data_IF_969753868006
#
_entry.id   IF_969753868006
#
_cell.length_a   1.000
_cell.length_b   1.000
_cell.length_c   1.000
_cell.angle_alpha   90.00
_cell.angle_beta   90.00
_cell.angle_gamma   90.00
#
_symmetry.space_group_name_H-M   'P 1'
#
loop_
_entity.id
_entity.type
_entity.pdbx_description
1 polymer ?
#
# COMPACT_ATOMS: atom_id res chain seq x y z
N UNK A 1 33.18 24.78 25.10
CA UNK A 1 33.53 22.66 25.03
C UNK A 1 32.71 23.06 23.56
N UNK A 2 32.84 22.64 22.42
CA UNK A 2 32.00 22.59 21.50
C UNK A 2 31.28 21.04 21.47
N UNK A 3 29.95 20.93 21.24
CA UNK A 3 29.07 20.00 21.17
C UNK A 3 29.50 19.34 20.10
N UNK A 4 30.04 18.15 19.90
CA UNK A 4 29.79 17.94 18.12
C UNK A 4 28.52 16.81 18.47
N UNK A 5 28.16 17.25 17.59
CA UNK A 5 26.71 16.27 16.75
C UNK A 5 27.00 15.30 16.33
N UNK A 6 26.75 13.99 17.29
CA UNK A 6 26.89 12.71 16.98
C UNK A 6 25.96 12.72 15.91
N UNK A 7 26.23 12.07 14.75
CA UNK A 7 25.49 12.16 13.15
C UNK A 7 24.77 11.17 13.37
N UNK A 8 22.78 10.81 13.42
CA UNK A 8 21.82 9.99 14.07
C UNK A 8 22.35 8.49 12.85
N UNK A 9 22.63 7.37 13.32
CA UNK A 9 22.98 6.31 13.05
C UNK A 9 22.10 6.18 11.89
N UNK A 10 20.75 6.43 11.87
CA UNK A 10 20.50 6.32 10.35
C UNK A 10 20.59 7.24 9.47
N UNK A 11 21.05 8.77 9.82
CA UNK A 11 21.23 9.61 8.45
C UNK A 11 22.60 9.27 7.94
N UNK A 12 23.57 8.71 8.92
CA UNK A 12 24.42 8.23 8.56
C UNK A 12 24.67 7.05 8.00
N UNK A 13 24.36 5.78 8.01
CA UNK A 13 23.66 4.66 7.58
C UNK A 13 23.10 4.78 5.88
N UNK A 14 22.08 6.05 5.94
CA UNK A 14 21.56 6.16 4.17
C UNK A 14 22.51 7.47 4.16
N UNK A 15 23.39 8.27 4.45
CA UNK A 15 24.16 9.00 3.39
C UNK A 15 25.52 7.90 3.08
N UNK A 16 26.02 7.15 3.89
CA UNK A 16 27.01 6.01 3.38
C UNK A 16 26.74 5.25 2.23
N UNK A 17 25.25 4.50 2.02
CA UNK A 17 24.62 3.96 1.30
C UNK A 17 24.50 4.82 -0.02
N UNK A 18 24.34 6.11 0.43
CA UNK A 18 24.02 6.90 -1.09
C UNK A 18 25.30 7.66 -2.05
N UNK A 19 25.79 7.23 -1.46
CA UNK A 19 27.71 7.66 -2.74
C UNK A 19 28.10 7.10 -3.55
N UNK A 20 28.04 5.56 -3.43
CA UNK A 20 28.26 4.41 -4.39
C UNK A 20 27.02 4.05 -5.09
N UNK A 21 25.58 4.29 -4.97
CA UNK A 21 24.87 3.55 -4.91
C UNK A 21 23.69 4.81 -6.03
N UNK A 22 23.36 5.96 -5.74
CA UNK A 22 23.25 6.76 -6.42
C UNK A 22 23.02 6.64 -7.74
N UNK A 23 23.94 6.77 -8.17
CA UNK A 23 24.33 6.58 -9.52
C UNK A 23 23.78 5.46 -10.35
N UNK A 24 23.99 4.87 -9.73
CA UNK A 24 23.55 3.27 -10.39
C UNK A 24 21.55 3.00 -10.02
N UNK A 25 21.33 3.29 -9.25
CA UNK A 25 19.30 3.96 -8.79
C UNK A 25 18.95 4.61 -10.20
N UNK A 26 19.83 6.07 -10.69
CA UNK A 26 19.22 6.56 -11.43
C UNK A 26 19.45 6.32 -12.87
N UNK A 27 20.27 4.85 -12.85
CA UNK A 27 20.32 4.49 -14.49
C UNK A 27 19.45 3.36 -14.22
N UNK A 28 18.98 2.48 -13.24
CA UNK A 28 17.70 1.90 -13.25
C UNK A 28 16.50 2.31 -13.38
N UNK A 29 16.20 3.15 -12.55
CA UNK A 29 15.04 4.52 -12.69
C UNK A 29 14.91 4.73 -14.11
N UNK A 30 16.21 5.10 -14.91
CA UNK A 30 15.93 5.38 -16.83
C UNK A 30 15.05 4.10 -17.04
N UNK A 31 15.90 3.01 -17.31
CA UNK A 31 16.21 1.93 -17.89
C UNK A 31 14.22 1.30 -17.39
N UNK A 32 13.87 1.60 -16.13
CA UNK A 32 12.30 1.32 -15.80
C UNK A 32 11.55 2.08 -16.56
N UNK A 33 11.79 3.40 -16.63
CA UNK A 33 11.15 4.36 -17.22
C UNK A 33 11.46 4.02 -19.14
N UNK A 34 12.29 3.38 -19.32
CA UNK A 34 11.93 3.01 -20.81
C UNK A 34 11.91 2.04 -21.44
N UNK A 35 11.36 1.14 -20.41
CA UNK A 35 10.49 -0.29 -20.52
C UNK A 35 8.96 -0.14 -21.06
N UNK A 36 8.96 -0.58 -22.62
CA UNK A 36 7.51 -0.79 -23.08
C UNK A 36 6.44 -0.94 -21.83
N UNK A 37 5.04 -0.21 -21.57
CA UNK A 37 4.15 -0.90 -20.89
C UNK A 37 3.64 -2.42 -21.35
N UNK A 38 3.78 -3.23 -20.60
CA UNK A 38 3.34 -4.50 -20.68
C UNK A 38 2.06 -5.00 -19.70
N UNK A 39 0.96 -5.80 -20.31
CA UNK A 39 0.34 -6.15 -19.04
C UNK A 39 1.66 -7.44 -18.53
N UNK A 40 1.10 -7.50 -16.82
CA UNK A 40 2.31 -8.36 -16.39
C UNK A 40 2.37 -10.04 -16.77
N UNK A 41 3.65 -10.41 -17.15
CA UNK A 41 3.87 -11.48 -17.92
C UNK A 41 2.74 -12.66 -17.24
N UNK A 42 2.43 -12.41 -15.84
CA UNK A 42 1.59 -13.50 -15.25
C UNK A 42 0.59 -13.74 -15.43
N UNK A 43 -0.53 -12.47 -16.19
CA UNK A 43 -1.26 -12.65 -16.75
C UNK A 43 -2.12 -13.38 -17.75
N UNK A 44 -3.24 -13.78 -17.85
CA UNK A 44 -3.67 -14.54 -18.74
C UNK A 44 -3.89 -14.06 -20.20
N UNK A 45 -4.20 -12.80 -19.90
CA UNK A 45 -4.08 -11.70 -21.72
C UNK A 45 -2.69 -11.64 -21.63
N UNK A 46 -1.92 -11.68 -21.51
CA UNK A 46 -0.38 -11.23 -21.79
C UNK A 46 -0.33 -12.44 -22.82
N UNK A 47 -0.92 -13.93 -21.94
CA UNK A 47 -0.50 -15.08 -23.21
C UNK A 47 -1.74 -15.55 -24.28
N UNK A 48 -2.35 -14.20 -24.49
CA UNK A 48 -3.62 -14.50 -25.77
C UNK A 48 -4.27 -15.23 -25.17
N UNK A 49 -4.27 -15.66 -23.23
CA UNK A 49 -5.91 -16.35 -23.36
C UNK A 49 -6.67 -15.99 -23.12
N UNK A 50 -7.89 -16.33 -23.83
CA UNK A 50 -9.29 -15.46 -23.74
C UNK A 50 -9.78 -15.88 -22.13
N UNK A 51 -9.93 -14.34 -21.45
CA UNK A 51 -10.29 -14.61 -20.30
C UNK A 51 -11.74 -15.08 -20.31
N UNK A 52 -12.07 -16.14 -18.74
CA UNK A 52 -13.23 -16.97 -18.96
C UNK A 52 -14.60 -15.71 -18.79
N UNK A 53 -15.42 -16.26 -20.07
CA UNK A 53 -16.98 -15.24 -19.56
C UNK A 53 -17.50 -15.35 -18.50
N UNK A 54 -17.74 -14.46 -17.87
CA UNK A 54 -18.69 -14.33 -16.98
C UNK A 54 -20.79 -14.61 -17.97
N UNK A 55 -21.87 -14.89 -16.67
CA UNK A 55 -22.83 -15.41 -17.21
C UNK A 55 -23.70 -14.15 -18.17
N UNK A 56 -23.13 -13.20 -18.14
CA UNK A 56 -23.84 -11.87 -19.20
C UNK A 56 -22.54 -12.09 -20.52
N UNK A 57 -21.50 -12.98 -20.69
CA UNK A 57 -20.40 -12.87 -22.02
C UNK A 57 -19.58 -11.96 -21.94
N UNK A 58 -19.16 -10.86 -20.33
CA UNK A 58 -18.34 -9.97 -20.42
C UNK A 58 -16.93 -10.79 -20.10
N UNK A 59 -15.90 -10.73 -20.25
CA UNK A 59 -14.75 -11.14 -19.77
C UNK A 59 -14.59 -11.08 -18.11
N UNK A 60 -14.41 -12.35 -17.36
CA UNK A 60 -14.25 -12.18 -15.83
C UNK A 60 -12.77 -11.49 -15.69
N UNK A 61 -13.24 -10.55 -14.80
CA UNK A 61 -11.35 -9.84 -14.35
C UNK A 61 -11.17 -10.37 -13.21
N UNK A 62 -11.40 -11.43 -12.73
CA UNK A 62 -11.28 -12.40 -11.27
C UNK A 62 -10.65 -13.74 -11.90
N UNK A 63 -9.31 -13.72 -11.86
CA UNK A 63 -8.65 -15.54 -12.53
C UNK A 63 -8.28 -16.09 -11.15
N UNK A 64 -8.31 -17.35 -11.12
CA UNK A 64 -7.86 -18.32 -9.96
C UNK A 64 -6.17 -18.07 -9.97
N UNK A 65 -5.37 -18.14 -9.06
CA UNK A 65 -4.23 -17.61 -9.51
C UNK A 65 -3.17 -19.30 -9.37
N UNK A 66 -2.61 -19.54 -9.68
CA UNK A 66 -1.58 -20.85 -9.01
C UNK A 66 -0.88 -21.18 -7.98
N UNK A 67 -1.25 -22.09 -7.60
CA UNK A 67 -0.71 -22.24 -6.14
C UNK A 67 0.38 -22.07 -5.59
N UNK A 68 1.52 -21.47 -6.69
CA UNK A 68 3.09 -20.77 -5.61
C UNK A 68 2.11 -19.72 -5.31
N UNK A 69 1.71 -19.10 -6.40
CA UNK A 69 0.89 -17.41 -5.44
C UNK A 69 0.18 -17.25 -5.03
N UNK A 70 -0.59 -18.43 -4.33
CA UNK A 70 -1.74 -18.46 -3.56
C UNK A 70 -0.97 -19.21 -2.01
N UNK A 71 0.33 -19.88 -2.45
CA UNK A 71 0.59 -20.35 -1.27
C UNK A 71 2.18 -19.06 -0.58
N UNK A 72 2.78 -18.29 -1.59
CA UNK A 72 3.58 -16.81 -1.26
C UNK A 72 2.25 -15.77 -0.34
N UNK A 73 1.03 -15.64 -0.89
CA UNK A 73 -0.39 -15.08 -0.43
C UNK A 73 -0.16 -14.91 0.88
N UNK A 74 -0.72 -16.31 0.99
CA UNK A 74 -1.13 -17.56 2.29
C UNK A 74 -0.05 -17.05 3.35
N UNK A 75 1.48 -17.14 3.07
CA UNK A 75 2.54 -17.19 3.63
C UNK A 75 2.21 -15.34 4.39
N UNK A 76 2.41 -14.79 3.95
CA UNK A 76 2.27 -13.27 3.75
C UNK A 76 1.31 -12.98 4.40
N UNK A 77 0.05 -13.47 4.47
CA UNK A 77 -1.44 -12.90 4.78
C UNK A 77 -0.78 -13.53 7.13
N UNK A 78 -0.11 -14.86 6.80
CA UNK A 78 0.02 -15.61 8.08
C UNK A 78 1.31 -14.52 9.00
N UNK A 79 2.29 -14.18 8.18
CA UNK A 79 3.11 -13.70 8.80
C UNK A 79 2.89 -12.21 9.13
N UNK A 80 1.87 -11.50 8.63
CA UNK A 80 1.59 -10.14 9.17
C UNK A 80 0.43 -10.32 10.18
N UNK A 81 0.31 -11.12 10.48
CA UNK A 81 -1.11 -11.57 11.30
C UNK A 81 -0.80 -10.98 13.05
N UNK A 82 -1.35 -10.38 13.66
CA UNK A 82 -0.89 -9.80 14.93
C UNK A 82 -2.01 -10.53 15.84
N UNK A 83 -1.67 -11.36 16.09
CA UNK A 83 -3.05 -12.14 17.42
C UNK A 83 -3.56 -11.17 18.24
N UNK A 84 -2.24 -10.40 19.10
CA UNK A 84 -2.58 -10.06 20.33
C UNK A 84 -3.42 -8.76 20.31
N UNK A 85 -3.10 -7.70 19.32
CA UNK A 85 -4.12 -6.70 18.64
C UNK A 85 -5.63 -7.06 17.99
N UNK A 86 -5.97 -8.66 17.69
CA UNK A 86 -7.26 -8.45 17.72
C UNK A 86 -8.47 -7.65 18.59
N UNK A 87 -9.29 -6.99 17.97
CA UNK A 87 -10.74 -6.25 18.80
C UNK A 87 -10.10 -5.34 19.69
N UNK A 88 -8.45 -5.04 19.95
CA UNK A 88 -8.04 -3.74 19.67
C UNK A 88 -7.92 -2.65 19.46
N UNK A 89 -8.88 -1.23 19.52
CA UNK A 89 -9.02 -0.06 18.99
C UNK A 89 -10.50 0.15 18.62
N UNK A 90 -10.84 1.22 18.43
CA UNK A 90 -12.60 1.32 18.11
C UNK A 90 -12.84 0.58 16.86
N UNK A 91 -12.22 0.90 15.89
CA UNK A 91 -12.70 -0.01 14.49
C UNK A 91 -12.43 -1.35 14.80
N UNK A 92 -11.86 -1.61 15.60
CA UNK A 92 -11.63 -3.21 15.86
C UNK A 92 -13.37 -4.04 17.22
N UNK A 93 -13.88 -3.07 17.59
CA UNK A 93 -14.94 -3.42 18.59
C UNK A 93 -15.73 -4.24 18.06
N UNK A 94 -15.62 -5.69 19.27
CA UNK A 94 -16.51 -6.87 18.76
C UNK A 94 -15.78 -7.76 18.00
N UNK A 95 -14.68 -7.84 17.60
CA UNK A 95 -13.92 -8.43 17.10
C UNK A 95 -13.31 -9.62 17.81
N UNK A 96 -13.54 -10.97 17.83
CA UNK A 96 -13.31 -12.00 18.89
C UNK A 96 -12.78 -13.39 18.11
N UNK A 97 -11.40 -13.48 17.74
CA UNK A 97 -10.97 -14.55 17.03
C UNK A 97 -9.43 -14.38 17.06
N UNK A 98 -9.00 -15.85 17.17
CA UNK A 98 -7.68 -15.71 17.61
C UNK A 98 -6.48 -15.32 16.14
N UNK A 99 -7.32 -15.76 14.77
CA UNK A 99 -6.72 -16.19 13.21
C UNK A 99 -7.41 -16.25 12.43
N UNK A 100 -7.39 -16.14 10.94
CA UNK A 100 -7.45 -16.01 9.97
C UNK A 100 -6.84 -17.51 9.18
N UNK A 101 -7.78 -17.66 8.32
CA UNK A 101 -7.26 -18.88 7.30
C UNK A 101 -8.07 -18.75 5.94
N UNK A 102 -6.93 -17.94 4.90
CA UNK A 102 -7.09 -18.51 3.72
C UNK A 102 -7.50 -19.29 2.84
N UNK A 103 -8.68 -18.87 1.88
CA UNK A 103 -9.13 -20.22 1.30
C UNK A 103 -9.32 -19.92 -0.47
N UNK A 104 -8.88 -19.09 -0.36
CA UNK A 104 -9.06 -18.80 -2.04
C UNK A 104 -8.16 -17.35 -2.35
N UNK A 105 -7.50 -17.14 -3.38
CA UNK A 105 -6.89 -16.22 -3.81
C UNK A 105 -7.06 -16.01 -5.37
N UNK A 106 -7.63 -14.58 -5.83
CA UNK A 106 -7.78 -14.60 -6.92
C UNK A 106 -7.28 -13.08 -7.51
N UNK A 107 -7.21 -12.94 -9.13
CA UNK A 107 -5.89 -11.89 -9.46
C UNK A 107 -6.94 -11.45 -10.25
N UNK A 108 -6.85 -9.51 -10.11
CA UNK A 108 -7.51 -9.25 -10.48
C UNK A 108 -6.83 -9.13 -12.04
N UNK A 109 -7.39 -8.72 -13.36
CA UNK A 109 -7.10 -9.00 -14.26
C UNK A 109 -7.87 -7.70 -15.13
N UNK A 110 -7.25 -6.29 -15.17
CA UNK A 110 -8.33 -5.41 -15.39
C UNK A 110 -7.15 -4.41 -15.84
N UNK A 111 -7.10 -4.70 -17.17
CA UNK A 111 -6.11 -3.77 -18.16
C UNK A 111 -6.63 -2.21 -18.68
N UNK A 112 -7.73 -1.65 -17.97
CA UNK A 112 -7.88 -0.35 -18.17
C UNK A 112 -7.44 0.51 -16.46
N UNK A 113 -7.48 -0.36 -15.77
CA UNK A 113 -7.07 0.19 -14.28
C UNK A 113 -5.56 0.24 -14.17
N UNK A 114 -4.96 -1.19 -14.64
CA UNK A 114 -3.49 -1.48 -15.07
C UNK A 114 -2.17 -0.47 -15.48
N UNK A 115 -3.49 0.31 -16.69
CA UNK A 115 -2.64 1.10 -17.77
C UNK A 115 -2.56 2.76 -16.93
N UNK A 116 -3.44 3.11 -16.13
CA UNK A 116 -3.89 4.21 -15.48
C UNK A 116 -2.82 4.38 -14.02
N UNK A 117 -2.40 2.58 -13.89
CA UNK A 117 -1.78 2.86 -12.82
C UNK A 117 -0.09 2.51 -13.25
N UNK A 118 0.10 2.01 -14.58
CA UNK A 118 1.25 2.21 -15.09
C UNK A 118 1.52 3.77 -15.52
N UNK A 119 0.42 4.84 -15.78
CA UNK A 119 0.66 6.05 -16.10
C UNK A 119 1.17 6.80 -15.35
N UNK A 120 0.48 6.35 -13.82
CA UNK A 120 1.25 7.48 -12.60
C UNK A 120 2.88 6.61 -12.08
N UNK A 121 3.28 5.54 -12.25
CA UNK A 121 4.56 4.70 -12.14
C UNK A 121 5.53 5.55 -12.90
N UNK A 122 4.83 6.19 -13.89
CA UNK A 122 5.78 6.56 -14.93
C UNK A 122 5.96 8.55 -14.50
N UNK A 123 4.86 8.54 -14.39
CA UNK A 123 5.26 9.69 -14.05
C UNK A 123 5.76 10.52 -12.36
N UNK A 124 6.07 8.94 -12.08
CA UNK A 124 7.11 8.91 -10.44
C UNK A 124 8.17 8.93 -10.33
N UNK A 125 8.42 8.05 -11.49
CA UNK A 125 10.01 7.44 -12.13
C UNK A 125 10.30 9.19 -12.57
N UNK A 126 10.03 9.67 -13.58
CA UNK A 126 10.11 10.94 -13.88
C UNK A 126 10.51 11.76 -12.90
N UNK A 127 9.33 12.11 -11.61
CA UNK A 127 9.59 12.64 -11.11
C UNK A 127 11.33 12.32 -9.95
N UNK A 128 11.75 10.99 -10.25
CA UNK A 128 12.70 10.88 -9.19
C UNK A 128 14.04 11.29 -10.11
N UNK A 129 13.93 10.72 -11.30
CA UNK A 129 14.83 11.28 -11.93
C UNK A 129 15.11 12.61 -12.53
N UNK A 130 14.22 13.72 -12.14
CA UNK A 130 14.39 15.14 -12.20
C UNK A 130 14.56 15.81 -11.18
N UNK A 131 14.26 14.81 -9.67
CA UNK A 131 14.93 14.86 -8.52
C UNK A 131 16.70 14.43 -8.16
N UNK A 132 16.46 13.72 -9.26
CA UNK A 132 18.09 13.14 -8.85
C UNK A 132 18.75 12.09 -8.10
N UNK A 133 17.36 11.48 -7.52
CA UNK A 133 17.24 10.57 -6.31
C UNK A 133 16.34 9.61 -6.13
N UNK A 134 16.52 8.18 -6.11
CA UNK A 134 15.18 7.85 -5.91
C UNK A 134 14.56 8.11 -4.79
N UNK A 135 12.97 7.32 -4.56
CA UNK A 135 12.95 7.82 -3.40
C UNK A 135 13.35 7.22 -1.97
N UNK A 136 13.37 7.89 -0.77
CA UNK A 136 13.83 7.35 0.33
C UNK A 136 13.27 6.16 0.74
N UNK A 137 13.63 4.76 0.82
CA UNK A 137 13.49 3.39 1.14
C UNK A 137 12.96 3.56 2.71
N UNK A 138 11.24 3.27 2.45
CA UNK A 138 10.54 3.07 3.88
C UNK A 138 11.60 2.67 5.57
N UNK A 139 12.37 2.10 5.14
CA UNK A 139 13.01 1.43 6.44
C UNK A 139 13.91 2.54 6.72
N UNK A 140 14.19 3.79 6.38
CA UNK A 140 15.64 4.95 6.27
C UNK A 140 14.70 5.74 6.97
N UNK A 141 13.45 5.95 6.68
CA UNK A 141 12.66 7.14 7.11
C UNK A 141 12.77 7.12 8.00
N UNK A 142 13.41 8.53 8.80
CA UNK A 142 13.61 8.54 10.09
C UNK A 142 12.39 8.94 11.33
N UNK A 143 12.40 7.55 12.07
CA UNK A 143 11.13 7.67 13.09
C UNK A 143 10.35 6.73 12.51
N UNK A 144 10.55 5.48 11.13
CA UNK A 144 9.65 4.73 11.10
C UNK A 144 10.31 3.14 12.04
N UNK A 145 9.56 1.69 11.98
CA UNK A 145 9.78 0.54 12.58
C UNK A 145 10.48 0.06 11.67
N UNK A 146 11.19 0.33 10.44
CA UNK A 146 12.16 -0.50 10.26
C UNK A 146 10.98 -0.98 8.23
N UNK A 147 12.19 -1.47 7.76
CA UNK A 147 11.50 -2.15 6.61
C UNK A 147 9.95 -2.85 6.56
N UNK A 148 9.38 -2.69 5.57
CA UNK A 148 7.87 -2.75 5.27
C UNK A 148 7.94 -4.64 5.52
N UNK A 149 6.89 -5.08 6.39
CA UNK A 149 6.43 -6.21 6.69
C UNK A 149 6.01 -7.25 5.80
N UNK A 150 4.77 -6.48 4.30
CA UNK A 150 4.58 -7.40 3.68
C UNK A 150 5.18 -7.48 2.57
N UNK A 151 6.81 -6.27 2.22
CA UNK A 151 7.61 -6.63 1.35
C UNK A 151 8.89 -7.65 1.76
N UNK A 152 8.82 -8.13 3.23
CA UNK A 152 10.22 -8.70 3.97
C UNK A 152 9.11 -10.44 3.57
N UNK A 153 8.05 -10.42 3.82
CA UNK A 153 7.21 -11.84 3.96
C UNK A 153 7.41 -11.67 2.53
N UNK A 154 7.11 -11.52 1.39
CA UNK A 154 6.12 -11.69 0.13
C UNK A 154 7.64 -12.13 -0.50
N UNK A 155 7.30 -13.32 -1.27
CA UNK A 155 8.22 -14.69 -2.16
C UNK A 155 8.88 -13.81 -3.23
N UNK A 156 10.03 -13.37 -3.78
CA UNK A 156 10.78 -12.79 -4.76
C UNK A 156 10.18 -12.50 -6.32
N UNK A 157 9.95 -14.31 -6.00
CA UNK A 157 8.98 -14.02 -7.66
C UNK A 157 7.56 -12.72 -7.98
N UNK A 158 7.17 -12.50 -6.79
CA UNK A 158 5.88 -11.66 -6.75
C UNK A 158 6.73 -10.10 -6.78
N UNK A 159 7.69 -10.15 -6.34
CA UNK A 159 8.22 -8.74 -6.25
C UNK A 159 9.27 -8.29 -7.05
N UNK A 160 9.14 -9.23 -8.63
CA UNK A 160 10.29 -8.73 -9.99
C UNK A 160 9.78 -8.03 -10.39
N UNK A 161 8.19 -7.76 -10.45
CA UNK A 161 8.20 -6.36 -11.22
C UNK A 161 7.56 -5.07 -10.78
N UNK A 162 8.07 -4.99 -9.10
CA UNK A 162 8.05 -3.74 -8.46
C UNK A 162 9.22 -3.11 -8.91
N UNK A 163 9.02 -1.49 -8.38
CA UNK A 163 10.08 -0.86 -8.29
C UNK A 163 10.24 -0.08 -7.35
N UNK A 164 11.73 -0.91 -6.87
CA UNK A 164 11.91 -0.52 -5.49
C UNK A 164 12.52 1.23 -5.17
N UNK A 165 12.92 1.61 -6.44
CA UNK A 165 13.36 3.09 -6.72
C UNK A 165 12.36 4.24 -5.81
N UNK A 166 11.02 3.43 -6.70
CA UNK A 166 9.89 4.53 -6.27
C UNK A 166 8.76 3.85 -4.91
N UNK A 167 9.54 3.00 -4.03
CA UNK A 167 8.90 2.63 -3.00
C UNK A 167 7.85 2.00 -3.58
N UNK A 168 7.19 1.11 -4.54
CA UNK A 168 6.75 0.37 -4.85
C UNK A 168 5.92 -0.92 -4.55
N UNK A 169 5.05 -0.85 -3.04
CA UNK A 169 4.70 -2.17 -2.67
C UNK A 169 3.36 -2.88 -2.53
N UNK A 170 3.50 -3.75 -2.06
CA UNK A 170 2.25 -4.93 -1.98
C UNK A 170 1.49 -4.38 -0.73
N UNK A 171 0.28 -3.72 -0.25
CA UNK A 171 -0.40 -3.60 1.08
C UNK A 171 -1.58 -3.98 0.97
N UNK A 172 -2.03 -4.43 2.43
CA UNK A 172 -3.41 -4.70 2.20
C UNK A 172 -4.47 -3.58 2.47
N UNK A 173 -5.74 -3.76 1.76
CA UNK A 173 -7.08 -2.97 1.98
C UNK A 173 -8.07 -3.96 2.83
N UNK A 174 -8.50 -3.86 3.59
CA UNK A 174 -9.78 -4.23 4.12
C UNK A 174 -10.86 -3.71 3.53
N UNK A 175 -12.00 -4.36 3.29
CA UNK A 175 -13.11 -3.88 2.55
C UNK A 175 -14.34 -4.79 3.00
N UNK A 176 -15.34 -4.47 3.11
CA UNK A 176 -17.02 -5.32 3.13
C UNK A 176 -16.84 -6.03 1.88
N UNK A 177 -17.19 -7.35 1.86
CA UNK A 177 -17.90 -8.26 0.62
C UNK A 177 -17.93 -7.69 -0.63
N UNK A 178 -19.15 -7.04 -0.12
CA UNK A 178 -20.24 -6.17 -0.98
C UNK A 178 -19.66 -5.31 -1.92
N UNK A 179 -18.29 -4.64 -1.78
CA UNK A 179 -17.70 -4.21 -2.36
C UNK A 179 -16.78 -4.19 -3.20
N UNK A 180 -16.28 -5.78 -3.31
CA UNK A 180 -15.39 -6.29 -4.02
C UNK A 180 -15.90 -6.18 -5.93
N UNK A 181 -17.30 -6.29 -6.02
CA UNK A 181 -17.45 -5.89 -7.57
C UNK A 181 -17.03 -4.74 -7.83
N UNK A 182 -17.32 -3.78 -7.38
CA UNK A 182 -17.15 -2.25 -7.29
C UNK A 182 -15.33 -1.77 -7.46
N UNK A 183 -14.77 -2.57 -6.70
CA UNK A 183 -13.62 -2.27 -6.40
C UNK A 183 -12.71 -2.58 -7.68
N UNK A 184 -12.79 -3.71 -7.95
CA UNK A 184 -12.05 -4.77 -9.01
C UNK A 184 -12.42 -4.32 -10.79
N UNK A 185 -14.22 -3.76 -10.50
CA UNK A 185 -14.30 -2.87 -12.06
C UNK A 185 -13.46 -1.50 -11.80
N UNK A 186 -13.74 -1.04 -11.03
CA UNK A 186 -13.85 0.95 -10.98
C UNK A 186 -12.13 1.39 -10.37
N UNK A 187 -11.51 0.43 -9.38
CA UNK A 187 -10.64 0.38 -8.49
C UNK A 187 -11.16 0.80 -7.19
N UNK A 188 -10.23 1.53 -6.14
CA UNK A 188 -9.96 1.99 -5.46
C UNK A 188 -10.52 3.71 -5.35
N UNK A 189 -11.23 4.11 -5.00
CA UNK A 189 -11.26 6.28 -4.80
C UNK A 189 -11.21 6.75 -3.72
N UNK A 190 -10.29 7.93 -3.29
CA UNK A 190 -10.56 8.35 -2.28
C UNK A 190 -11.98 9.07 -2.15
N UNK A 191 -12.75 9.44 -3.01
CA UNK A 191 -14.25 9.67 -2.64
C UNK A 191 -14.94 9.06 -2.05
N UNK A 192 -15.00 7.76 -1.59
CA UNK A 192 -15.24 6.69 -0.48
C UNK A 192 -15.19 6.48 0.43
N UNK A 193 -13.79 7.23 0.96
CA UNK A 193 -12.85 7.55 2.10
C UNK A 193 -13.88 8.52 3.04
N UNK A 194 -13.51 8.01 4.57
CA UNK A 194 -14.63 9.26 5.35
C UNK A 194 -13.87 10.41 5.49
N UNK A 195 -14.65 11.72 5.37
CA UNK A 195 -13.68 12.81 5.80
C UNK A 195 -13.17 12.67 6.74
N UNK A 196 -13.58 12.29 8.13
CA UNK A 196 -13.07 11.92 8.96
C UNK A 196 -12.08 11.29 9.48
N UNK A 197 -11.82 10.67 8.21
CA UNK A 197 -10.56 9.42 8.63
C UNK A 197 -9.32 10.29 8.90
N UNK A 198 -8.21 9.41 9.59
CA UNK A 198 -7.08 10.12 10.74
C UNK A 198 -6.03 11.05 9.24
N UNK A 199 -5.79 10.76 8.67
CA UNK A 199 -4.73 11.49 7.44
C UNK A 199 -5.97 11.71 6.54
N UNK A 200 -7.08 11.73 7.03
CA UNK A 200 -8.07 12.73 5.84
C UNK A 200 -8.44 11.62 4.51
N UNK A 201 -9.10 12.39 3.84
CA UNK A 201 -9.85 11.64 2.02
C UNK A 201 -8.76 10.86 1.43
N UNK A 202 -8.25 9.99 1.77
CA UNK A 202 -7.14 9.14 0.94
C UNK A 202 -7.75 7.56 1.12
N UNK A 203 -7.07 6.89 -0.09
CA UNK A 203 -7.27 5.22 0.37
C UNK A 203 -6.01 4.59 1.30
N UNK A 204 -6.40 4.17 1.91
CA UNK A 204 -6.33 3.43 3.21
C UNK A 204 -5.42 1.82 3.08
N UNK A 205 -4.31 1.72 3.14
CA UNK A 205 -3.94 0.29 3.10
C UNK A 205 -3.17 0.26 4.63
N UNK A 206 -2.78 -1.31 4.91
CA UNK A 206 -1.66 -1.18 6.09
C UNK A 206 -0.99 -2.76 5.65
N UNK A 207 0.09 -2.55 6.25
CA UNK A 207 0.74 -4.11 5.94
C UNK A 207 0.56 -5.24 6.81
N UNK A 208 -0.21 -4.84 7.91
CA UNK A 208 -0.97 -5.82 8.78
C UNK A 208 -2.26 -6.62 8.27
N UNK A 209 -2.56 -7.74 8.29
CA UNK A 209 -3.32 -8.25 7.76
C UNK A 209 -4.51 -8.79 8.70
N UNK A 210 -4.14 -8.11 10.27
CA UNK A 210 -5.13 -8.00 10.98
C UNK A 210 -5.70 -6.67 10.98
N UNK A 211 -4.58 -5.56 11.00
CA UNK A 211 -5.50 -4.40 10.25
C UNK A 211 -6.32 -4.41 9.06
N UNK A 212 -6.52 -5.11 8.56
CA UNK A 212 -7.25 -5.66 7.24
C UNK A 212 -8.56 -5.99 7.19
N UNK A 213 -8.13 -7.15 8.84
CA UNK A 213 -9.76 -7.67 8.98
C UNK A 213 -10.37 -6.72 9.97
N UNK A 214 -9.71 -5.92 10.29
CA UNK A 214 -10.69 -4.84 10.85
C UNK A 214 -12.02 -3.71 10.27
N UNK A 215 -11.79 -4.13 8.92
CA UNK A 215 -12.25 -3.50 7.69
C UNK A 215 -13.23 -4.22 7.42
N UNK A 216 -13.15 -5.69 7.35
CA UNK A 216 -14.11 -6.58 6.69
C UNK A 216 -15.39 -6.02 6.59
N UNK A 217 -15.82 -5.71 8.04
CA UNK A 217 -17.36 -5.30 8.72
C UNK A 217 -17.46 -3.78 9.70
N UNK A 218 -18.48 -4.03 9.60
CA UNK A 218 -18.00 -2.74 10.84
C UNK A 218 -18.28 -3.35 12.22
N UNK A 219 -18.33 -2.99 13.06
CA UNK A 219 -17.91 -2.78 15.02
C UNK A 219 -19.67 -3.14 15.33
N UNK A 220 -20.77 -3.18 14.94
CA UNK A 220 -21.95 -3.34 15.17
C UNK A 220 -22.63 -4.27 14.52
N UNK A 221 -22.13 -5.27 13.22
CA UNK A 221 -22.43 -5.86 12.74
C UNK A 221 -21.21 -7.06 12.05
N UNK A 222 -20.46 -7.31 13.49
CA UNK A 222 -19.32 -8.38 12.87
C UNK A 222 -19.66 -9.41 12.54
N UNK A 223 -18.94 -10.30 11.46
CA UNK A 223 -19.56 -11.26 10.89
C UNK A 223 -18.94 -12.77 11.56
N UNK A 224 -19.85 -13.59 11.47
CA UNK A 224 -19.66 -14.59 12.76
C UNK A 224 -18.73 -15.64 11.70
N UNK A 225 -17.82 -16.09 12.93
CA UNK A 225 -16.93 -17.49 12.39
C UNK A 225 -16.99 -18.06 11.06
N UNK A 226 -16.29 -18.82 10.11
CA UNK A 226 -16.57 -19.17 8.96
C UNK A 226 -16.92 -18.29 7.76
N UNK A 227 -17.68 -17.01 8.29
CA UNK A 227 -18.11 -16.25 7.26
C UNK A 227 -16.90 -16.19 6.37
N UNK A 228 -16.53 -16.05 4.65
CA UNK A 228 -15.89 -16.15 3.94
C UNK A 228 -16.20 -14.14 3.77
N UNK A 229 -15.04 -13.93 4.32
CA UNK A 229 -14.71 -12.44 4.32
C UNK A 229 -13.78 -12.41 3.30
N UNK A 230 -13.58 -11.00 2.97
CA UNK A 230 -12.53 -10.65 1.82
C UNK A 230 -11.48 -9.51 2.18
N UNK A 231 -10.42 -9.44 1.83
CA UNK A 231 -9.38 -8.22 1.95
C UNK A 231 -8.80 -8.13 0.50
N UNK A 232 -7.85 -7.16 0.11
CA UNK A 232 -7.50 -7.36 -0.90
C UNK A 232 -6.41 -6.74 -0.88
N UNK A 233 -4.97 -7.51 -1.48
CA UNK A 233 -3.53 -6.61 -1.12
C UNK A 233 -3.46 -6.43 -2.65
N UNK A 234 -2.64 -5.18 -2.96
CA UNK A 234 -3.17 -4.23 -3.67
C UNK A 234 -1.18 -3.66 -3.88
N UNK A 235 -1.40 -3.77 -5.13
CA UNK A 235 0.57 -2.54 -5.45
C UNK A 235 -0.18 -1.36 -5.43
N UNK A 236 0.84 -0.71 -4.75
CA UNK A 236 0.74 0.76 -4.16
C UNK A 236 2.20 1.41 -4.39
N UNK A 237 2.11 2.99 -5.53
CA UNK A 237 2.96 3.41 -5.18
C UNK A 237 3.25 5.15 -4.06
N UNK A 238 3.90 4.46 -3.62
CA UNK A 238 4.28 5.02 -2.55
C UNK A 238 5.26 6.38 -2.59
N UNK A 239 6.26 6.18 -3.56
CA UNK A 239 7.14 7.56 -3.95
C UNK A 239 7.90 7.86 -2.55
N UNK A 240 8.02 9.53 -2.48
CA UNK A 240 8.43 10.05 -1.77
C UNK A 240 7.53 9.98 -0.22
N UNK A 241 7.44 9.44 1.11
CA UNK A 241 6.37 9.28 1.69
C UNK A 241 7.00 10.69 3.27
N UNK A 242 5.85 11.06 3.37
CA UNK A 242 5.52 11.27 4.80
C UNK A 242 5.38 10.87 5.88
N UNK A 243 5.99 10.77 6.64
CA UNK A 243 5.87 10.22 7.88
C UNK A 243 5.08 11.54 9.44
N UNK A 244 3.80 10.78 9.44
CA UNK A 244 2.69 12.11 9.85
C UNK A 244 2.83 10.97 11.29
N UNK A 245 3.71 11.75 12.44
CA UNK A 245 3.58 11.16 13.53
C UNK A 245 2.87 11.80 14.52
N UNK A 246 2.48 10.94 16.33
CA UNK A 246 1.03 11.67 17.12
C UNK A 246 1.73 13.62 17.11
N UNK A 247 2.77 14.33 17.00
CA UNK A 247 2.62 15.46 17.02
C UNK A 247 2.59 16.40 15.80
N UNK A 248 2.13 15.86 15.22
CA UNK A 248 1.59 16.08 13.64
C UNK A 248 -0.08 16.54 14.10
N UNK A 249 -0.29 18.37 13.84
CA UNK A 249 -1.37 18.67 13.34
C UNK A 249 -2.90 17.91 13.44
N UNK A 250 -3.31 17.06 12.16
CA UNK A 250 -4.11 16.22 11.81
C UNK A 250 -4.41 14.84 12.66
N UNK A 251 -3.21 15.03 13.76
CA UNK A 251 -3.29 13.29 14.02
C UNK A 251 -3.27 13.42 15.76
N UNK A 252 -3.20 14.53 16.43
CA UNK A 252 -2.23 15.00 17.83
C UNK A 252 -3.88 15.55 18.24
N UNK A 253 -4.75 15.29 17.71
CA UNK A 253 -6.17 15.69 18.26
C UNK A 253 -6.79 14.91 16.98
N UNK A 254 -7.95 14.25 17.44
CA UNK A 254 -8.98 13.72 16.76
C UNK A 254 -10.06 14.66 16.08
N UNK A 255 -10.27 15.81 16.44
CA UNK A 255 -11.34 16.21 15.95
C UNK A 255 -10.18 17.54 15.65
N UNK A 256 -9.21 17.51 15.46
CA UNK A 256 -8.20 18.62 14.64
C UNK A 256 -8.15 18.43 13.26
N UNK A 257 -7.87 19.29 12.11
CA UNK A 257 -7.53 19.54 11.09
C UNK A 257 -7.26 18.33 10.45
N UNK A 258 -7.84 17.99 9.41
CA UNK A 258 -7.33 16.31 8.33
C UNK A 258 -6.80 16.58 7.41
N UNK A 259 -5.53 15.82 6.78
CA UNK A 259 -4.71 16.04 5.92
C UNK A 259 -5.47 16.28 4.76
N UNK A 260 -5.54 17.35 3.74
CA UNK A 260 -6.51 17.22 2.49
C UNK A 260 -5.16 16.63 1.53
N UNK A 261 -4.23 16.09 1.59
CA UNK A 261 -3.19 15.23 0.45
C UNK A 261 -2.23 15.40 1.43
N UNK A 262 -1.00 14.64 0.16
CA UNK A 262 0.47 14.87 0.81
C UNK A 262 1.03 16.10 1.12
N UNK A 263 1.79 16.30 2.66
CA UNK A 263 2.45 17.40 2.54
C UNK A 263 3.24 18.49 1.42
N UNK A 264 4.26 19.11 1.36
CA UNK A 264 4.65 19.85 0.97
C UNK A 264 6.10 19.51 1.52
N UNK A 265 7.10 18.90 0.94
CA UNK A 265 8.62 18.64 1.29
C UNK A 265 9.00 19.86 1.60
N UNK A 266 9.31 20.99 1.70
CA UNK A 266 9.53 22.19 2.05
C UNK A 266 9.45 22.28 3.39
N UNK A 267 7.43 22.75 3.62
CA UNK A 267 7.40 23.40 4.66
C UNK A 267 6.37 22.31 5.81
N UNK A 268 6.40 21.18 5.02
CA UNK A 268 5.64 19.91 5.50
C UNK A 268 3.89 20.67 6.00
N UNK A 269 3.36 21.15 5.74
CA UNK A 269 1.92 21.57 4.99
C UNK A 269 1.36 21.33 3.92
N UNK A 270 0.55 20.53 4.17
CA UNK A 270 -0.71 19.73 3.17
C UNK A 270 -1.31 21.14 2.09
N UNK A 271 -1.28 22.32 3.22
CA UNK A 271 -2.31 23.42 2.44
C UNK A 271 -1.15 24.46 2.56
N UNK A 272 0.04 24.75 0.96
CA UNK A 272 1.09 25.51 1.48
C UNK A 272 0.88 26.55 0.26
N UNK A 273 1.42 27.75 0.53
CA UNK A 273 1.78 28.49 -0.76
C UNK A 273 3.42 28.85 -1.06
N UNK A 274 4.07 27.68 -0.53
CA UNK A 274 5.38 27.44 -1.69
C UNK A 274 5.03 27.36 -2.81
N UNK A 275 5.25 28.43 -3.83
CA UNK A 275 5.98 28.43 -5.50
C UNK A 275 6.74 27.28 -5.57
N UNK A 276 6.43 26.38 -6.62
CA UNK A 276 7.63 25.26 -6.97
C UNK A 276 7.99 24.20 -6.00
N UNK A 277 6.98 24.69 -5.49
CA UNK A 277 7.50 22.75 -3.93
C UNK A 277 7.12 21.89 -4.29
N UNK A 278 7.57 20.94 -4.64
CA UNK A 278 6.65 19.05 -4.77
C UNK A 278 6.67 18.52 -2.95
N UNK A 279 5.69 17.93 -3.30
CA UNK A 279 4.65 17.92 -2.70
C UNK A 279 5.40 15.53 -2.33
N UNK A 280 5.10 15.27 -1.49
CA UNK A 280 5.63 13.98 -0.91
C UNK A 280 4.15 13.22 -1.74
N UNK A 281 4.61 12.02 -2.07
CA UNK A 281 3.46 11.41 -2.83
C UNK A 281 2.51 10.87 -2.29
N UNK A 282 2.68 10.21 -0.48
CA UNK A 282 1.85 9.55 0.13
C UNK A 282 1.77 9.48 1.67
N UNK A 283 1.15 9.64 2.90
CA UNK A 283 1.68 9.79 4.33
C UNK A 283 1.48 8.36 4.56
N UNK A 284 2.25 8.10 5.50
CA UNK A 284 2.75 7.15 6.55
C UNK A 284 2.47 8.05 8.36
N UNK A 285 1.50 6.49 8.95
CA UNK A 285 1.54 6.82 10.22
C UNK A 285 2.12 5.29 10.66
N UNK A 286 2.90 5.92 11.62
CA UNK A 286 4.03 4.60 12.38
C UNK A 286 4.08 5.20 14.26
N UNK A 287 4.38 3.52 14.47
CA UNK A 287 4.77 4.32 15.86
C UNK A 287 3.80 4.31 16.73
N UNK A 288 3.53 5.02 16.71
CA UNK A 288 2.13 5.97 17.46
C UNK A 288 0.98 5.22 17.32
N UNK A 289 0.45 4.75 16.55
CA UNK A 289 -0.71 3.90 15.80
C UNK A 289 -0.07 2.13 16.21
N UNK A 290 -1.56 1.51 16.44
CA UNK A 290 -1.06 0.10 16.84
C UNK A 290 -0.76 -0.85 15.81
N UNK A 291 -0.94 0.18 14.60
CA UNK A 291 -1.14 -0.57 12.81
C UNK A 291 0.17 0.52 11.95
N UNK A 292 1.25 0.04 11.74
CA UNK A 292 1.67 1.14 10.57
C UNK A 292 0.71 1.33 9.45
N UNK A 293 -0.02 2.43 8.87
CA UNK A 293 -0.95 2.83 8.05
C UNK A 293 -0.13 3.67 7.31
N UNK A 294 -0.65 3.01 5.39
CA UNK A 294 -0.63 4.22 4.06
C UNK A 294 -1.66 4.24 3.75
N UNK A 295 -1.46 5.73 3.37
CA UNK A 295 -2.38 6.85 2.52
C UNK A 295 -2.13 7.06 0.92
N UNK A 296 -2.94 7.13 0.11
CA UNK A 296 -2.26 7.74 -1.07
C UNK A 296 -3.71 8.44 -1.52
N UNK A 297 -3.81 9.49 -2.10
CA UNK A 297 -4.76 10.23 -2.31
C UNK A 297 -5.12 10.76 -3.87
N UNK A 298 -4.30 9.95 -4.79
CA UNK A 298 -4.94 9.50 -5.87
C UNK A 298 -5.02 8.10 -6.31
N UNK A 299 -6.51 7.62 -6.85
CA UNK A 299 -6.83 6.75 -7.44
C UNK A 299 -5.92 5.85 -8.48
N UNK A 300 -5.13 6.33 -9.16
CA UNK A 300 -4.23 6.04 -9.73
C UNK A 300 -2.93 5.47 -9.09
N UNK A 301 -2.39 5.31 -7.85
CA UNK A 301 -1.80 5.28 -7.11
C UNK A 301 -1.68 3.56 -6.41
N UNK A 302 -3.07 2.79 -6.51
CA UNK A 302 -3.15 1.77 -5.98
C UNK A 302 -3.87 0.84 -7.47
N UNK A 303 -3.10 -0.18 -7.39
CA UNK A 303 -3.66 -1.14 -8.21
C UNK A 303 -4.88 -2.88 -7.34
N UNK A 304 -5.93 -2.56 -7.09
CA UNK A 304 -6.29 -3.58 -6.26
C UNK A 304 -5.81 -5.59 -7.01
N UNK A 305 -4.81 -5.83 -6.67
CA UNK A 305 -4.01 -7.15 -7.43
C UNK A 305 -4.78 -8.46 -7.23
N UNK A 306 -4.74 -8.75 -6.31
CA UNK A 306 -5.17 -10.55 -5.42
C UNK A 306 -6.56 -9.49 -4.88
N UNK A 307 -7.82 -10.40 -5.15
CA UNK A 307 -8.87 -10.44 -3.72
C UNK A 307 -8.48 -11.97 -2.98
N UNK A 308 -8.60 -11.67 -2.05
CA UNK A 308 -8.01 -13.03 -0.90
C UNK A 308 -9.26 -12.91 0.22
N UNK A 309 -9.91 -14.86 0.04
CA UNK A 309 -10.92 -14.52 0.81
C UNK A 309 -10.74 -15.86 1.24
N UNK A 310 -10.89 -15.53 2.82
CA UNK A 310 -10.66 -16.15 4.28
C UNK A 310 -11.93 -15.92 4.79
N UNK A 311 -11.41 -16.97 6.35
CA UNK A 311 -12.39 -17.05 7.25
C UNK A 311 -11.69 -16.32 8.85
N UNK A 312 -12.62 -15.83 9.18
CA UNK A 312 -12.04 -15.68 10.80
C UNK A 312 -12.16 -17.35 11.81
N UNK A 313 -11.27 -17.49 12.75
CA UNK A 313 -11.31 -18.94 13.85
C UNK A 313 -10.76 -18.77 14.63
N UNK A 314 -11.29 -19.07 16.04
CA UNK A 314 -10.22 -19.31 17.24
C UNK A 314 -9.06 -19.94 17.16
#
# INVERSE_FOLDING_TARGET
>A
MRKLLRADRSEVDWTMAKIDDNRDSLTRLRDDLDKPEQLPSYWNMSHNIPAPLNRRGNPKMLVNVDKATKKAIEKLINATWEQELVGKGADAKGLNHNRIKVLSVQRVENPALFNRYQDQRKLLLEKMIRGGEPSRPIGYIKGTKGDLETTKELDDFMKSDLIKDINEHYLLHGTKVERIPALVRHGLDPKHSSPDAMFGKGIYAAESSTKADQYADTEDKRRPHKYRNKMILSRMLLGNVFLCNENHKSVANRYGPKLSGPPCMKCLEDRCRCAQSEKFDSVMGDRHLRFREFVVYKKEQIYPEYVITYKRSM
#
